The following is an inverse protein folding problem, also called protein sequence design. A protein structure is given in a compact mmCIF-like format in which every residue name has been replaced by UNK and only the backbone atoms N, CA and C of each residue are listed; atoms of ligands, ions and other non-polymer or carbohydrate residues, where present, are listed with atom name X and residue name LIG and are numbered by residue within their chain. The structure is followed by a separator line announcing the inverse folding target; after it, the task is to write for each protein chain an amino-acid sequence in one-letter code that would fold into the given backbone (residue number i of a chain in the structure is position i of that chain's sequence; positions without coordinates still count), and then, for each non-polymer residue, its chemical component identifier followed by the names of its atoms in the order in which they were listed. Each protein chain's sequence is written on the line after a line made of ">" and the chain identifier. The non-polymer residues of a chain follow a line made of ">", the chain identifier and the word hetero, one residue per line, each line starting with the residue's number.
data_IF_803896371056
#
_entry.id   IF_803896371056
#
_cell.length_a   1.000
_cell.length_b   1.000
_cell.length_c   1.000
_cell.angle_alpha   90.00
_cell.angle_beta   90.00
_cell.angle_gamma   90.00
#
_symmetry.space_group_name_H-M   'P 1'
#
loop_
_entity.id
_entity.type
_entity.pdbx_description
1 polymer ?
#
# COMPACT_ATOMS: atom_id res chain seq x y z
N UNK A 1 27.12 34.72 -34.20
CA UNK A 1 28.22 34.09 -34.86
C UNK A 1 27.76 32.26 -34.10
N UNK A 2 27.11 31.90 -35.16
CA UNK A 2 27.50 31.01 -36.53
C UNK A 2 28.39 31.12 -36.70
N UNK A 3 28.87 29.22 -36.44
CA UNK A 3 29.59 28.83 -37.68
C UNK A 3 29.29 26.96 -37.07
N UNK A 4 28.22 25.75 -38.02
CA UNK A 4 28.31 25.97 -39.38
C UNK A 4 29.82 25.09 -40.10
N UNK A 5 29.31 23.59 -40.45
CA UNK A 5 29.55 23.53 -41.37
C UNK A 5 30.57 21.49 -40.54
N UNK A 6 30.65 20.27 -41.30
CA UNK A 6 29.93 20.14 -42.73
C UNK A 6 30.87 18.70 -43.42
N UNK A 7 29.84 17.70 -43.58
CA UNK A 7 29.91 16.90 -44.65
C UNK A 7 31.38 16.26 -45.19
N UNK A 8 31.16 15.42 -45.34
CA UNK A 8 32.34 13.90 -45.87
C UNK A 8 31.28 12.41 -46.17
N UNK A 9 31.22 12.12 -47.41
CA UNK A 9 30.73 10.94 -48.31
C UNK A 9 32.22 10.57 -49.10
N UNK A 10 32.61 9.43 -49.28
CA UNK A 10 32.29 8.38 -50.16
C UNK A 10 33.86 7.57 -50.73
N UNK A 11 33.39 6.55 -50.81
CA UNK A 11 34.26 5.82 -51.69
C UNK A 11 35.10 4.69 -52.07
N UNK A 12 35.45 3.39 -52.26
CA UNK A 12 35.73 2.39 -53.21
C UNK A 12 37.35 1.71 -52.72
N UNK A 13 37.90 0.99 -53.25
CA UNK A 13 37.09 -0.34 -54.04
C UNK A 13 38.12 -1.19 -53.86
N UNK A 14 37.70 -2.48 -54.37
CA UNK A 14 38.16 -3.84 -55.01
C UNK A 14 38.74 -4.90 -54.28
N UNK A 15 39.58 -5.80 -54.72
CA UNK A 15 38.49 -7.18 -55.41
C UNK A 15 39.39 -8.52 -55.43
N UNK A 16 38.91 -9.39 -56.49
CA UNK A 16 39.19 -10.59 -57.53
C UNK A 16 39.01 -11.68 -56.48
N UNK A 17 38.96 -12.97 -57.29
CA UNK A 17 38.47 -13.71 -58.18
C UNK A 17 38.70 -15.53 -58.58
N UNK A 18 38.74 -16.15 -58.42
CA UNK A 18 38.67 -17.32 -59.25
C UNK A 18 37.84 -18.44 -58.60
N UNK A 19 36.95 -19.39 -59.20
CA UNK A 19 36.88 -20.76 -59.92
C UNK A 19 37.96 -21.96 -59.64
N UNK A 20 37.57 -23.28 -59.97
CA UNK A 20 36.23 -23.84 -60.18
C UNK A 20 36.71 -25.38 -59.99
N UNK A 21 35.48 -26.39 -59.60
CA UNK A 21 35.98 -27.83 -60.33
C UNK A 21 34.46 -28.70 -59.31
N UNK A 22 33.84 -29.34 -60.19
CA UNK A 22 33.28 -30.60 -60.57
C UNK A 22 32.59 -31.77 -59.11
N UNK A 23 31.16 -32.04 -59.64
CA UNK A 23 30.64 -32.99 -59.23
C UNK A 23 30.76 -34.46 -59.40
N UNK A 24 30.60 -36.00 -59.65
CA UNK A 24 29.01 -36.25 -58.18
C UNK A 24 29.28 -37.34 -57.31
N UNK A 25 28.21 -37.63 -56.60
CA UNK A 25 27.05 -38.68 -56.84
C UNK A 25 26.96 -39.23 -55.07
N UNK A 26 25.91 -39.24 -54.91
CA UNK A 26 24.93 -40.22 -54.07
C UNK A 26 24.94 -40.06 -52.69
N UNK A 27 23.67 -39.88 -52.15
CA UNK A 27 22.96 -40.72 -51.21
C UNK A 27 22.25 -39.89 -50.12
N UNK A 28 21.54 -39.95 -49.43
CA UNK A 28 20.72 -39.36 -48.60
C UNK A 28 20.14 -37.90 -47.30
N UNK A 29 19.47 -37.75 -48.10
CA UNK A 29 17.83 -37.21 -46.62
C UNK A 29 17.73 -36.45 -46.49
N UNK A 30 16.60 -35.76 -46.45
CA UNK A 30 15.88 -34.47 -45.74
C UNK A 30 15.98 -32.95 -46.41
N UNK A 31 14.62 -32.67 -46.71
CA UNK A 31 14.08 -31.18 -47.09
C UNK A 31 14.68 -30.51 -46.35
N UNK A 32 14.90 -29.29 -47.16
CA UNK A 32 15.35 -27.79 -47.06
C UNK A 32 13.47 -27.61 -46.71
N UNK A 33 13.68 -26.99 -45.57
CA UNK A 33 12.65 -25.86 -45.20
C UNK A 33 13.83 -24.43 -44.65
N UNK A 34 13.40 -23.38 -45.47
CA UNK A 34 13.94 -22.14 -45.58
C UNK A 34 14.00 -21.38 -43.94
N UNK A 35 14.85 -20.18 -44.11
CA UNK A 35 15.62 -20.10 -42.87
C UNK A 35 14.81 -18.91 -42.09
N UNK A 36 14.17 -19.81 -40.54
CA UNK A 36 13.28 -18.94 -40.17
C UNK A 36 13.98 -18.07 -39.00
N UNK A 37 13.65 -17.50 -38.93
CA UNK A 37 14.13 -15.93 -37.87
C UNK A 37 13.63 -16.46 -36.46
N UNK A 38 14.35 -16.87 -35.52
CA UNK A 38 14.68 -16.96 -34.19
C UNK A 38 13.44 -16.14 -33.96
N UNK A 39 12.10 -15.99 -33.96
CA UNK A 39 11.46 -15.98 -33.12
C UNK A 39 11.12 -16.26 -31.84
N UNK A 40 12.31 -16.31 -30.95
CA UNK A 40 12.21 -17.08 -29.78
C UNK A 40 11.52 -16.67 -28.84
N UNK A 41 10.26 -17.21 -28.60
CA UNK A 41 9.09 -16.79 -27.38
C UNK A 41 10.39 -17.00 -26.25
N UNK A 42 10.55 -15.89 -25.51
CA UNK A 42 10.74 -15.77 -24.17
C UNK A 42 10.20 -16.28 -23.50
N UNK A 43 10.15 -17.61 -22.68
CA UNK A 43 9.60 -18.17 -21.81
C UNK A 43 8.56 -17.06 -20.66
N UNK A 44 7.89 -17.02 -20.42
CA UNK A 44 7.21 -15.88 -19.21
C UNK A 44 8.14 -15.76 -18.29
N UNK A 45 8.47 -16.41 -17.61
CA UNK A 45 9.78 -16.86 -16.64
C UNK A 45 10.88 -16.04 -16.79
N UNK A 46 11.89 -15.78 -17.89
CA UNK A 46 12.79 -15.04 -18.50
C UNK A 46 12.26 -13.80 -18.84
N UNK A 47 11.07 -13.57 -19.47
CA UNK A 47 10.37 -11.83 -19.28
C UNK A 47 10.22 -11.58 -17.71
N UNK A 48 10.03 -12.19 -16.70
CA UNK A 48 9.96 -12.00 -15.24
C UNK A 48 11.40 -11.96 -14.89
N UNK A 49 12.22 -13.06 -15.02
CA UNK A 49 13.55 -12.15 -14.82
C UNK A 49 14.36 -11.13 -14.93
N UNK A 50 13.88 -10.91 -16.23
CA UNK A 50 14.46 -9.62 -16.97
C UNK A 50 13.72 -8.69 -16.54
N UNK A 51 13.02 -8.61 -16.03
CA UNK A 51 12.10 -7.28 -15.38
C UNK A 51 12.08 -7.37 -14.01
N UNK A 52 12.63 -7.96 -13.02
CA UNK A 52 13.23 -7.87 -11.66
C UNK A 52 14.50 -7.38 -11.88
N UNK A 53 15.46 -7.71 -13.00
CA UNK A 53 16.98 -7.60 -13.22
C UNK A 53 16.87 -6.04 -13.76
N UNK A 54 15.66 -5.63 -14.15
CA UNK A 54 15.98 -3.91 -14.78
C UNK A 54 15.41 -2.85 -13.77
N UNK A 55 14.15 -3.79 -12.92
CA UNK A 55 13.73 -2.97 -12.57
C UNK A 55 14.89 -2.79 -10.83
N UNK A 56 15.68 -3.87 -10.36
CA UNK A 56 16.79 -3.71 -9.66
C UNK A 56 18.21 -2.95 -9.85
N UNK A 57 17.88 -3.26 -11.13
CA UNK A 57 19.24 -1.75 -11.36
C UNK A 57 18.56 -0.36 -11.31
N UNK A 58 17.63 0.16 -11.41
CA UNK A 58 16.62 1.21 -11.29
C UNK A 58 16.78 1.38 -9.85
N UNK A 59 16.43 0.24 -8.88
CA UNK A 59 16.39 0.39 -7.21
C UNK A 59 17.27 0.51 -6.74
N UNK A 60 18.37 0.08 -7.03
CA UNK A 60 19.79 -0.08 -6.28
C UNK A 60 21.05 0.15 -7.07
N UNK A 61 21.05 1.19 -8.02
CA UNK A 61 21.58 1.89 -8.53
C UNK A 61 23.01 1.89 -8.36
N UNK A 62 23.37 1.38 -7.04
CA UNK A 62 24.80 1.51 -6.28
C UNK A 62 24.53 0.62 -5.91
N UNK A 63 24.06 -1.10 -6.16
CA UNK A 63 24.15 -2.45 -5.75
C UNK A 63 23.19 -2.53 -4.83
N UNK A 64 22.87 -4.09 -3.92
CA UNK A 64 21.88 -3.84 -3.47
C UNK A 64 22.52 -4.12 -1.89
N UNK A 65 21.69 -3.32 -0.87
CA UNK A 65 22.48 -3.28 0.19
C UNK A 65 22.44 -4.35 1.41
N UNK A 66 23.16 -4.72 2.30
CA UNK A 66 23.34 -5.63 2.61
C UNK A 66 22.58 -6.17 3.09
N UNK A 67 21.37 -4.88 3.61
CA UNK A 67 20.42 -5.75 4.85
C UNK A 67 19.00 -5.67 4.15
N UNK A 68 19.21 -5.77 2.88
CA UNK A 68 18.26 -5.85 1.52
C UNK A 68 18.00 -7.44 0.65
N UNK A 69 19.37 -8.13 0.78
CA UNK A 69 19.23 -8.86 0.05
C UNK A 69 18.68 -9.96 0.62
N UNK A 70 18.80 -10.63 2.14
CA UNK A 70 18.21 -11.74 2.67
C UNK A 70 16.77 -11.52 2.26
N UNK A 71 15.91 -10.70 2.39
CA UNK A 71 14.27 -10.41 2.41
C UNK A 71 14.04 -10.89 0.80
N UNK A 72 15.09 -9.77 -0.19
CA UNK A 72 14.72 -10.11 -1.51
C UNK A 72 15.65 -11.60 -1.66
N UNK A 73 16.14 -12.58 -1.39
CA UNK A 73 16.67 -13.77 -1.95
C UNK A 73 15.27 -14.79 -1.15
N UNK A 74 15.19 -14.19 0.03
CA UNK A 74 14.01 -15.26 1.08
C UNK A 74 12.68 -15.18 0.35
N UNK A 75 11.86 -13.95 -0.19
CA UNK A 75 10.79 -13.57 -1.02
C UNK A 75 10.79 -14.51 -2.06
N UNK A 76 12.01 -14.41 -3.12
CA UNK A 76 12.00 -14.57 -4.15
C UNK A 76 12.39 -16.31 -4.78
N UNK A 77 12.87 -16.78 -3.19
CA UNK A 77 13.31 -18.18 -3.51
C UNK A 77 11.76 -19.11 -3.12
N UNK A 78 10.48 -18.09 -2.97
CA UNK A 78 9.29 -19.39 -2.48
C UNK A 78 8.67 -19.39 -3.20
N UNK A 79 9.03 -18.51 -4.43
CA UNK A 79 8.06 -19.13 -6.33
C UNK A 79 8.97 -19.18 -7.44
N UNK A 80 10.35 -18.67 -6.94
CA UNK A 80 11.03 -19.92 -7.90
C UNK A 80 11.51 -21.37 -7.66
N UNK A 81 11.98 -22.20 -8.77
CA UNK A 81 12.14 -23.72 -8.40
C UNK A 81 13.99 -23.15 -7.95
N UNK A 82 14.46 -24.15 -7.57
CA UNK A 82 15.84 -24.35 -6.67
C UNK A 82 16.90 -23.94 -7.76
N UNK A 83 16.29 -24.11 -8.84
CA UNK A 83 17.41 -23.83 -10.44
C UNK A 83 17.00 -22.51 -10.85
N UNK A 84 15.46 -21.85 -11.05
CA UNK A 84 15.33 -20.65 -11.21
C UNK A 84 15.92 -19.78 -10.07
N UNK A 85 16.27 -20.19 -9.02
CA UNK A 85 16.80 -19.04 -7.83
C UNK A 85 18.25 -19.04 -7.98
N UNK A 86 18.62 -20.50 -8.07
CA UNK A 86 19.97 -20.06 -8.63
C UNK A 86 20.82 -19.27 -9.74
N UNK A 87 19.55 -19.45 -10.69
CA UNK A 87 20.17 -18.66 -12.01
C UNK A 87 20.21 -17.22 -12.18
N UNK A 88 18.76 -16.94 -10.89
CA UNK A 88 18.46 -15.26 -10.63
C UNK A 88 20.12 -14.74 -9.81
N UNK A 89 20.16 -15.78 -8.89
CA UNK A 89 21.43 -15.73 -8.14
C UNK A 89 22.70 -15.52 -8.46
N UNK A 90 22.89 -16.18 -10.12
CA UNK A 90 23.92 -15.79 -11.06
C UNK A 90 23.88 -14.88 -11.84
N UNK A 91 22.61 -14.34 -12.50
CA UNK A 91 22.64 -13.01 -12.91
C UNK A 91 22.59 -11.96 -12.22
N UNK A 92 22.47 -11.72 -11.08
CA UNK A 92 22.77 -10.94 -9.95
C UNK A 92 24.07 -10.47 -9.99
N UNK A 93 24.94 -11.57 -9.55
CA UNK A 93 26.36 -11.31 -9.65
C UNK A 93 26.88 -10.86 -10.85
N UNK A 94 26.49 -11.51 -12.30
CA UNK A 94 27.41 -10.85 -13.24
C UNK A 94 26.86 -9.76 -13.88
N UNK A 95 25.42 -9.17 -13.19
CA UNK A 95 24.84 -7.56 -13.39
C UNK A 95 25.76 -6.39 -12.61
N UNK A 96 26.43 -7.26 -11.54
CA UNK A 96 27.92 -6.71 -10.32
C UNK A 96 26.47 -5.65 -9.39
N UNK A 97 25.20 -6.49 -8.90
CA UNK A 97 24.24 -6.08 -8.41
C UNK A 97 24.77 -6.55 -7.07
N UNK A 98 25.27 -7.76 -6.61
CA UNK A 98 25.64 -8.32 -5.25
C UNK A 98 27.23 -8.80 -5.75
N UNK A 99 27.82 -8.90 -4.60
CA UNK A 99 29.19 -9.52 -5.20
C UNK A 99 29.21 -11.13 -4.52
N UNK A 100 29.81 -11.38 -5.35
CA UNK A 100 29.93 -13.16 -5.55
C UNK A 100 29.60 -14.01 -3.83
N UNK A 101 30.34 -13.81 -3.16
CA UNK A 101 30.83 -14.07 -1.74
C UNK A 101 29.41 -13.63 -1.01
N UNK A 102 28.13 -12.77 -1.20
CA UNK A 102 27.42 -12.45 -0.77
C UNK A 102 26.31 -13.41 -0.85
N UNK A 103 26.07 -14.34 -1.88
CA UNK A 103 25.14 -15.24 -2.03
C UNK A 103 25.31 -16.74 -1.52
N UNK A 104 26.48 -16.76 -1.53
CA UNK A 104 27.02 -18.29 -0.60
C UNK A 104 26.74 -17.96 0.57
N UNK A 105 27.19 -16.81 1.70
CA UNK A 105 26.63 -16.44 2.56
C UNK A 105 25.17 -16.41 3.03
N UNK A 106 24.34 -15.70 2.19
CA UNK A 106 22.85 -15.70 2.45
C UNK A 106 22.60 -16.93 2.52
N UNK A 107 22.52 -17.89 1.45
CA UNK A 107 22.18 -19.35 1.71
C UNK A 107 22.80 -19.94 2.28
N UNK A 108 23.45 -19.76 3.08
CA UNK A 108 24.23 -20.51 4.04
C UNK A 108 23.79 -20.02 5.37
N UNK A 109 23.24 -18.84 5.20
CA UNK A 109 22.72 -18.05 6.53
C UNK A 109 21.23 -18.69 7.00
N UNK A 110 20.22 -18.12 5.72
CA UNK A 110 19.20 -19.39 5.99
C UNK A 110 18.75 -20.42 5.94
N UNK A 111 20.14 -21.25 5.69
CA UNK A 111 20.15 -23.16 6.39
C UNK A 111 20.59 -23.17 7.62
N UNK A 112 21.37 -22.27 8.52
CA UNK A 112 22.18 -22.61 9.22
C UNK A 112 21.62 -21.57 10.64
N UNK A 113 20.45 -20.36 10.81
CA UNK A 113 20.47 -19.73 11.36
C UNK A 113 18.86 -19.12 11.59
N UNK A 114 18.03 -19.73 12.41
CA UNK A 114 16.89 -19.80 12.71
C UNK A 114 16.35 -18.08 13.20
N UNK A 115 17.09 -17.08 12.16
CA UNK A 115 16.62 -15.61 12.46
C UNK A 115 16.54 -15.79 10.90
N UNK A 116 15.09 -15.23 10.85
CA UNK A 116 14.22 -14.62 9.67
C UNK A 116 14.79 -13.23 9.77
N UNK A 117 15.21 -12.89 8.32
CA UNK A 117 14.44 -11.01 8.28
C UNK A 117 13.59 -10.41 8.80
N UNK A 118 13.72 -9.13 9.15
CA UNK A 118 12.36 -8.70 10.12
C UNK A 118 11.42 -8.34 9.20
N UNK A 119 9.90 -8.04 9.58
CA UNK A 119 8.78 -7.87 8.85
C UNK A 119 9.13 -6.64 7.80
N UNK A 120 9.90 -5.60 8.66
CA UNK A 120 9.95 -4.72 8.09
C UNK A 120 10.69 -4.25 6.63
N UNK A 121 11.00 -5.02 6.63
CA UNK A 121 11.96 -6.23 5.52
C UNK A 121 11.71 -6.56 4.44
N UNK A 122 10.88 -7.28 5.24
CA UNK A 122 9.91 -8.24 4.30
C UNK A 122 9.03 -7.11 3.17
N UNK A 123 8.68 -6.24 3.99
CA UNK A 123 7.21 -5.37 3.65
C UNK A 123 7.72 -5.03 2.51
N UNK A 124 9.20 -3.97 2.97
CA UNK A 124 9.61 -3.15 1.86
C UNK A 124 9.87 -3.55 0.21
N UNK A 125 10.60 -4.82 0.46
CA UNK A 125 10.92 -5.69 -0.62
C UNK A 125 10.05 -6.55 -1.46
N UNK A 126 8.84 -6.85 -0.36
CA UNK A 126 7.76 -7.23 -1.65
C UNK A 126 7.10 -6.21 -2.24
N UNK A 127 6.65 -5.16 -1.61
CA UNK A 127 6.40 -3.88 -2.19
C UNK A 127 7.10 -3.30 -3.63
N UNK A 128 8.96 -3.53 -3.43
CA UNK A 128 9.52 -3.17 -4.62
C UNK A 128 9.01 -4.48 -5.44
N UNK A 129 9.08 -5.95 -5.18
CA UNK A 129 8.43 -6.89 -6.47
C UNK A 129 6.96 -6.13 -6.77
N UNK A 130 6.19 -6.23 -6.06
CA UNK A 130 5.02 -5.78 -6.91
C UNK A 130 4.86 -4.80 -7.43
N UNK A 131 6.12 -3.34 -7.61
CA UNK A 131 5.68 -2.74 -8.64
C UNK A 131 6.61 -2.88 -9.67
N UNK A 132 7.45 -3.60 -9.58
CA UNK A 132 7.98 -4.36 -10.56
C UNK A 132 7.33 -5.94 -11.42
N UNK A 133 6.04 -5.38 -10.88
CA UNK A 133 4.63 -6.62 -11.75
C UNK A 133 4.99 -7.95 -11.57
N UNK A 134 5.46 -8.53 -10.08
CA UNK A 134 5.30 -9.91 -10.06
C UNK A 134 4.26 -9.82 -8.14
N UNK A 135 3.86 -11.24 -8.53
CA UNK A 135 2.88 -11.27 -7.34
C UNK A 135 3.59 -12.04 -6.07
N UNK A 136 3.65 -10.88 -5.49
CA UNK A 136 3.87 -11.07 -3.74
C UNK A 136 2.90 -11.43 -2.36
N UNK A 137 1.49 -11.10 -2.94
CA UNK A 137 0.41 -10.86 -2.00
C UNK A 137 0.29 -12.08 -0.81
N UNK A 138 0.65 -13.21 -1.30
CA UNK A 138 1.01 -14.55 -0.51
C UNK A 138 2.00 -14.54 0.28
N UNK A 139 2.86 -13.11 0.74
CA UNK A 139 3.68 -13.47 1.47
C UNK A 139 4.20 -12.07 2.30
N UNK A 140 2.90 -11.25 2.15
CA UNK A 140 3.02 -10.40 3.11
C UNK A 140 1.48 -10.07 3.81
N UNK A 141 1.22 -11.43 4.56
CA UNK A 141 -0.09 -11.75 5.43
C UNK A 141 -1.03 -10.72 5.65
N UNK A 142 -2.33 -11.14 5.33
CA UNK A 142 -3.24 -11.52 6.12
C UNK A 142 -3.73 -12.74 5.08
N UNK A 143 -4.48 -13.97 5.74
CA UNK A 143 -5.11 -15.13 4.97
C UNK A 143 -6.14 -14.42 3.68
N UNK A 144 -6.01 -14.64 2.32
CA UNK A 144 -6.55 -13.78 1.67
C UNK A 144 -7.66 -15.07 1.46
N UNK A 145 -7.48 -15.94 1.96
CA UNK A 145 -7.96 -17.38 1.38
C UNK A 145 -9.49 -17.67 2.28
N UNK A 146 -9.52 -16.45 2.79
CA UNK A 146 -10.75 -16.91 3.66
C UNK A 146 -11.77 -15.88 4.19
N UNK A 147 -11.18 -14.82 3.64
CA UNK A 147 -12.16 -13.16 3.91
C UNK A 147 -12.58 -12.23 2.36
N UNK A 148 -13.76 -12.12 2.67
CA UNK A 148 -14.52 -11.71 1.34
C UNK A 148 -13.67 -10.51 1.01
N UNK A 149 -13.65 -10.12 -0.46
CA UNK A 149 -13.62 -8.82 -0.69
C UNK A 149 -14.44 -7.51 0.22
N UNK A 150 -13.44 -6.50 0.31
CA UNK A 150 -14.16 -5.57 1.49
C UNK A 150 -15.35 -4.57 1.18
N UNK A 151 -15.93 -4.79 0.05
CA UNK A 151 -17.11 -4.38 -0.43
C UNK A 151 -18.00 -5.67 0.15
N UNK A 152 -18.16 -6.54 -0.03
CA UNK A 152 -18.91 -8.45 0.48
C UNK A 152 -18.70 -7.96 2.02
N UNK A 153 -17.38 -8.06 2.54
CA UNK A 153 -17.22 -7.72 4.46
C UNK A 153 -17.94 -6.55 4.70
N UNK A 154 -17.73 -5.22 4.24
CA UNK A 154 -19.42 -4.73 4.23
C UNK A 154 -20.40 -4.86 4.36
N UNK A 155 -20.86 -5.16 3.21
CA UNK A 155 -22.21 -5.92 3.33
C UNK A 155 -22.46 -6.63 4.31
N UNK A 156 -21.64 -7.82 4.93
CA UNK A 156 -22.09 -8.90 5.73
C UNK A 156 -22.31 -8.13 7.45
N UNK A 157 -20.91 -7.76 7.72
CA UNK A 157 -20.97 -6.56 8.72
C UNK A 157 -22.31 -5.62 8.83
N UNK A 158 -22.77 -4.90 7.68
CA UNK A 158 -23.81 -4.28 7.93
C UNK A 158 -25.32 -4.77 8.06
N UNK A 159 -25.02 -5.89 7.51
CA UNK A 159 -26.07 -6.66 7.87
C UNK A 159 -26.31 -7.47 9.75
N UNK A 160 -24.94 -8.16 10.24
CA UNK A 160 -25.12 -8.32 11.45
C UNK A 160 -25.24 -7.33 12.44
N UNK A 161 -25.25 -5.91 11.94
CA UNK A 161 -25.74 -4.89 12.30
C UNK A 161 -27.03 -4.44 12.56
N UNK A 162 -27.58 -5.13 11.76
CA UNK A 162 -29.19 -4.98 11.53
C UNK A 162 -29.38 -3.76 10.70
N UNK A 163 -28.52 -3.39 9.88
CA UNK A 163 -28.73 -2.06 8.96
C UNK A 163 -29.18 -2.65 7.49
N UNK A 164 -30.34 -1.95 7.30
CA UNK A 164 -31.35 -2.37 6.01
C UNK A 164 -31.30 -1.63 5.13
N UNK A 165 -30.68 -0.25 4.83
CA UNK A 165 -29.87 0.59 4.04
C UNK A 165 -28.82 0.30 3.22
N UNK A 166 -29.10 1.05 2.11
CA UNK A 166 -27.92 0.54 0.68
C UNK A 166 -27.57 2.08 0.73
N UNK A 167 -28.46 2.76 1.01
CA UNK A 167 -28.08 4.29 0.68
C UNK A 167 -27.06 4.75 1.75
N UNK A 168 -26.67 4.16 2.94
CA UNK A 168 -25.54 4.48 3.74
C UNK A 168 -24.09 4.12 3.32
N UNK A 169 -24.19 2.78 2.84
CA UNK A 169 -22.92 2.61 2.31
C UNK A 169 -22.55 3.18 0.98
N UNK A 170 -23.71 3.67 0.41
CA UNK A 170 -23.50 4.53 -1.09
C UNK A 170 -23.17 6.10 -0.97
N UNK A 171 -23.52 6.70 0.36
CA UNK A 171 -22.66 7.54 0.70
C UNK A 171 -21.16 7.64 0.82
N UNK A 172 -20.58 6.09 1.47
CA UNK A 172 -19.26 6.38 0.88
C UNK A 172 -18.50 6.20 -0.24
N UNK A 173 -19.31 5.99 -1.53
CA UNK A 173 -18.64 5.86 -2.43
C UNK A 173 -18.88 7.07 -3.62
N UNK A 174 -19.67 8.48 -2.66
CA UNK A 174 -19.52 9.54 -3.03
C UNK A 174 -18.36 10.08 -3.79
N UNK A 175 -18.13 10.91 -5.16
CA UNK A 175 -17.26 10.72 -5.63
C UNK A 175 -15.97 11.93 -5.04
N UNK A 176 -16.39 12.77 -4.13
CA UNK A 176 -15.84 13.48 -3.60
C UNK A 176 -14.90 13.24 -2.31
N UNK A 177 -15.04 11.75 -1.76
CA UNK A 177 -14.68 11.05 -1.29
C UNK A 177 -13.24 10.04 -1.67
N UNK A 178 -12.16 10.53 -1.58
CA UNK A 178 -11.00 10.15 -2.03
C UNK A 178 -9.96 9.69 -0.64
N UNK A 179 -10.41 10.09 0.86
CA UNK A 179 -10.09 9.50 1.88
C UNK A 179 -11.39 8.66 2.73
N UNK A 180 -12.42 9.32 2.69
CA UNK A 180 -13.31 9.11 3.64
C UNK A 180 -14.44 7.90 3.22
N UNK A 181 -13.59 7.21 2.68
CA UNK A 181 -14.77 6.20 1.85
C UNK A 181 -14.60 4.83 2.24
N UNK A 182 -15.25 4.08 1.07
CA UNK A 182 -15.30 2.49 1.99
C UNK A 182 -14.04 1.93 2.47
N UNK A 183 -12.50 1.85 1.81
CA UNK A 183 -11.21 1.68 2.44
C UNK A 183 -11.31 2.30 3.84
N UNK A 184 -11.17 3.41 4.35
CA UNK A 184 -11.71 3.86 5.39
C UNK A 184 -12.67 3.56 6.15
N UNK A 185 -13.38 3.11 6.11
CA UNK A 185 -14.44 2.46 6.80
C UNK A 185 -13.96 1.11 7.15
N UNK A 186 -13.52 0.40 6.19
CA UNK A 186 -12.91 -1.25 6.69
C UNK A 186 -11.58 -0.86 7.09
N UNK A 187 -10.95 -0.02 7.32
CA UNK A 187 -9.74 -0.17 7.98
C UNK A 187 -9.60 0.12 9.73
N UNK A 188 -10.82 1.33 9.26
CA UNK A 188 -11.21 1.71 10.89
C UNK A 188 -11.86 0.64 11.48
N UNK A 189 -13.12 -0.25 10.69
CA UNK A 189 -13.28 -1.29 11.53
C UNK A 189 -12.41 -2.24 11.72
N UNK A 190 -11.67 -3.01 10.86
CA UNK A 190 -10.68 -3.44 11.79
C UNK A 190 -9.84 -3.03 12.58
N UNK A 191 -9.79 -1.68 12.68
CA UNK A 191 -8.85 -1.11 14.01
C UNK A 191 -9.43 -1.59 15.32
N UNK A 192 -11.22 -0.94 15.06
CA UNK A 192 -12.10 -0.93 16.03
C UNK A 192 -12.20 -2.83 16.65
N UNK A 193 -12.14 -3.29 15.74
CA UNK A 193 -12.59 -5.06 16.62
C UNK A 193 -11.68 -5.35 17.24
N UNK A 194 -10.39 -4.66 16.99
CA UNK A 194 -9.01 -5.06 17.64
C UNK A 194 -8.88 -4.75 19.05
N UNK A 195 -8.98 -3.16 18.97
CA UNK A 195 -9.35 -2.73 20.14
C UNK A 195 -10.89 -2.58 21.27
N UNK A 196 -11.80 -3.25 20.71
CA UNK A 196 -12.75 -3.38 21.58
C UNK A 196 -13.02 -4.82 22.20
N UNK A 197 -11.92 -6.01 21.51
CA UNK A 197 -11.51 -7.03 22.04
C UNK A 197 -10.38 -6.59 23.05
N UNK A 198 -9.26 -5.92 22.86
CA UNK A 198 -8.21 -6.57 23.83
C UNK A 198 -8.82 -5.06 25.18
N UNK A 199 -9.49 -4.72 25.07
CA UNK A 199 -10.03 -3.98 25.92
C UNK A 199 -10.93 -4.30 26.85
N UNK A 200 -11.74 -4.91 26.15
CA UNK A 200 -12.62 -5.90 27.09
C UNK A 200 -14.04 -5.40 26.44
N UNK A 201 -13.82 -4.37 25.90
CA UNK A 201 -15.50 -3.92 25.64
C UNK A 201 -16.65 -4.93 24.33
N UNK A 202 -17.53 -5.23 25.28
CA UNK A 202 -18.49 -6.04 24.65
C UNK A 202 -19.71 -5.87 24.82
N UNK A 203 -20.84 -6.67 24.58
CA UNK A 203 -22.75 -6.39 24.57
C UNK A 203 -22.97 -4.94 23.68
N UNK A 204 -23.49 -4.16 24.84
CA UNK A 204 -24.41 -2.61 23.71
C UNK A 204 -23.18 -1.70 23.47
N UNK A 205 -22.29 -1.93 24.25
CA UNK A 205 -21.00 -1.14 23.95
C UNK A 205 -20.43 -1.22 22.93
N UNK A 206 -20.21 -2.07 23.00
CA UNK A 206 -19.42 -2.71 21.34
C UNK A 206 -20.29 -2.78 20.23
N UNK A 207 -21.95 -2.58 20.50
CA UNK A 207 -22.41 -2.70 19.44
C UNK A 207 -22.72 -0.98 19.06
N UNK A 208 -22.63 -0.61 19.99
CA UNK A 208 -22.74 0.88 20.01
C UNK A 208 -21.12 1.87 19.13
N UNK A 209 -19.62 1.45 19.38
CA UNK A 209 -18.83 1.91 19.18
C UNK A 209 -18.93 1.38 17.37
N UNK A 210 -19.18 0.17 16.96
CA UNK A 210 -19.56 -0.10 15.79
C UNK A 210 -20.65 0.78 14.93
N UNK A 211 -21.79 0.67 15.61
CA UNK A 211 -22.31 1.70 15.02
C UNK A 211 -22.51 2.71 14.78
N UNK A 212 -21.36 3.48 15.33
CA UNK A 212 -21.16 4.63 15.28
C UNK A 212 -19.63 5.12 14.85
N UNK A 213 -19.25 3.91 14.31
CA UNK A 213 -17.66 4.07 13.31
C UNK A 213 -18.80 4.26 11.96
N UNK A 214 -19.86 3.31 11.93
CA UNK A 214 -20.34 2.92 10.69
C UNK A 214 -21.48 4.69 10.29
N UNK A 215 -21.46 5.17 11.46
CA UNK A 215 -22.12 6.42 11.28
C UNK A 215 -21.03 7.70 10.98
N UNK A 216 -20.43 8.06 11.89
CA UNK A 216 -19.53 9.47 11.97
C UNK A 216 -19.42 10.31 10.96
N UNK A 217 -18.67 9.72 9.60
CA UNK A 217 -18.43 10.52 8.30
C UNK A 217 -20.20 9.59 7.07
N UNK A 218 -21.29 9.45 7.82
CA UNK A 218 -21.90 9.45 7.19
C UNK A 218 -22.75 10.34 5.82
N UNK A 219 -22.16 11.67 6.68
CA UNK A 219 -22.33 13.01 6.07
C UNK A 219 -20.98 13.42 5.70
N UNK A 220 -20.21 13.82 4.93
CA UNK A 220 -18.86 14.46 4.40
C UNK A 220 -18.87 15.46 3.65
N UNK A 221 -18.85 16.85 3.94
CA UNK A 221 -18.31 17.97 3.12
C UNK A 221 -17.51 18.92 3.63
N UNK A 222 -16.09 18.52 3.54
CA UNK A 222 -14.48 19.14 3.63
C UNK A 222 -15.14 20.99 3.36
N UNK A 223 -16.16 21.60 3.51
CA UNK A 223 -16.52 23.16 3.59
C UNK A 223 -17.50 22.83 4.80
N UNK A 224 -18.15 22.35 5.29
CA UNK A 224 -18.85 22.33 6.15
C UNK A 224 -18.65 21.96 7.26
N UNK A 225 -18.67 22.56 9.12
CA UNK A 225 -18.88 22.25 10.31
C UNK A 225 -20.05 21.44 10.83
N UNK A 226 -20.90 21.41 10.61
CA UNK A 226 -21.95 20.62 10.77
C UNK A 226 -21.98 18.68 10.98
N UNK A 227 -20.78 18.52 9.96
CA UNK A 227 -20.98 16.86 9.27
C UNK A 227 -21.61 16.13 10.48
N UNK A 228 -20.63 16.01 11.66
CA UNK A 228 -20.56 15.37 12.71
C UNK A 228 -22.20 15.26 13.26
N UNK A 229 -22.96 16.71 13.55
CA UNK A 229 -23.64 16.75 13.92
C UNK A 229 -25.14 15.96 12.79
N UNK A 230 -25.08 15.88 11.51
CA UNK A 230 -26.17 15.76 10.54
C UNK A 230 -25.84 14.33 10.40
N UNK A 231 -24.52 13.52 10.64
CA UNK A 231 -24.25 12.11 10.46
C UNK A 231 -24.94 11.55 12.12
N UNK A 232 -24.62 12.29 13.47
CA UNK A 232 -25.55 11.86 14.24
C UNK A 232 -26.93 12.04 14.00
N UNK A 233 -27.98 12.54 13.34
CA UNK A 233 -28.62 12.99 13.26
C UNK A 233 -29.16 12.08 12.28
N UNK A 234 -28.41 11.52 10.74
CA UNK A 234 -29.06 10.32 10.19
C UNK A 234 -28.86 8.77 11.14
N UNK A 235 -28.00 8.49 12.26
CA UNK A 235 -28.08 7.66 13.18
C UNK A 235 -29.43 7.52 13.63
N UNK A 236 -29.71 8.71 14.86
CA UNK A 236 -30.89 8.72 15.23
C UNK A 236 -32.25 8.20 14.46
N UNK A 237 -32.17 8.76 12.75
CA UNK A 237 -33.09 8.28 12.71
C UNK A 237 -33.44 7.00 11.73
N UNK A 238 -32.23 6.92 11.22
CA UNK A 238 -32.04 5.01 10.62
C UNK A 238 -32.14 4.06 11.91
N UNK A 239 -31.59 4.10 12.95
CA UNK A 239 -31.29 3.28 14.26
C UNK A 239 -33.33 3.04 14.56
N UNK A 240 -33.58 4.39 15.17
CA UNK A 240 -35.10 4.69 15.21
C UNK A 240 -35.64 3.53 14.45
N UNK A 241 -35.96 4.02 13.01
CA UNK A 241 -36.72 2.93 11.84
C UNK A 241 -36.21 1.78 11.77
N UNK A 242 -34.83 0.99 12.21
CA UNK A 242 -34.75 -0.18 12.66
C UNK A 242 -35.28 -0.78 13.54
N UNK A 243 -35.41 -0.02 14.77
CA UNK A 243 -36.33 -0.60 16.31
C UNK A 243 -35.59 -0.86 17.32
N UNK A 244 -34.33 -0.22 17.47
CA UNK A 244 -33.15 -0.16 18.10
C UNK A 244 -33.58 0.73 19.77
N UNK A 245 -33.40 0.23 20.86
CA UNK A 245 -33.58 0.99 21.89
C UNK A 245 -33.16 2.45 22.25
N UNK A 246 -33.88 3.49 22.75
CA UNK A 246 -33.53 4.90 22.87
C UNK A 246 -31.44 5.09 23.46
N UNK A 247 -31.87 4.33 24.48
CA UNK A 247 -30.66 4.14 24.63
C UNK A 247 -29.26 4.19 24.04
N UNK A 248 -29.34 3.08 23.11
CA UNK A 248 -28.62 3.05 22.32
C UNK A 248 -28.30 4.01 21.26
N UNK A 249 -29.43 4.65 20.72
CA UNK A 249 -29.38 5.55 19.82
C UNK A 249 -28.91 6.60 20.00
N UNK A 250 -28.87 7.13 21.64
CA UNK A 250 -28.14 8.36 22.33
C UNK A 250 -26.78 8.12 21.89
N UNK A 251 -26.38 6.86 22.77
CA UNK A 251 -24.99 6.26 22.67
C UNK A 251 -24.42 6.09 21.71
N UNK A 252 -24.93 5.87 20.72
CA UNK A 252 -24.44 6.17 18.81
C UNK A 252 -24.45 7.44 18.71
N UNK A 253 -25.11 8.52 18.98
CA UNK A 253 -24.98 9.66 18.37
C UNK A 253 -24.45 10.05 19.14
N UNK A 254 -24.22 10.35 20.95
CA UNK A 254 -23.07 10.85 21.61
C UNK A 254 -21.96 10.43 21.00
N UNK A 255 -21.51 9.07 20.26
CA UNK A 255 -19.98 8.66 20.42
C UNK A 255 -19.86 9.41 18.88
N UNK A 256 -20.58 9.92 17.80
CA UNK A 256 -20.35 10.13 16.45
C UNK A 256 -19.94 11.89 16.62
N UNK A 257 -21.11 12.20 17.64
CA UNK A 257 -20.78 13.85 17.25
C UNK A 257 -19.30 13.89 18.58
N UNK A 258 -18.86 13.04 19.31
CA UNK A 258 -17.59 13.02 20.03
C UNK A 258 -16.19 12.82 18.89
N UNK A 259 -16.91 12.38 17.79
CA UNK A 259 -15.09 12.36 16.72
C UNK A 259 -15.12 13.58 16.03
N UNK A 260 -15.95 14.55 16.21
CA UNK A 260 -15.06 16.25 16.09
C UNK A 260 -13.88 16.09 16.39
N UNK A 261 -13.96 16.45 17.88
CA UNK A 261 -12.61 16.76 18.26
C UNK A 261 -11.74 15.40 18.68
N UNK A 262 -11.92 14.36 18.22
CA UNK A 262 -11.73 12.78 18.78
C UNK A 262 -11.38 12.99 20.88
N UNK A 263 -12.37 13.78 21.12
CA UNK A 263 -12.53 14.00 22.56
C UNK A 263 -12.77 12.40 23.30
N UNK A 264 -12.24 12.11 24.48
CA UNK A 264 -12.69 10.94 25.13
C UNK A 264 -12.51 11.20 26.42
N UNK A 265 -14.24 11.18 27.25
CA UNK A 265 -14.51 11.23 28.75
C UNK A 265 -13.21 10.52 29.35
N UNK A 266 -13.24 10.84 30.43
CA UNK A 266 -11.93 10.28 31.33
C UNK A 266 -12.86 8.46 31.75
N UNK A 267 -12.14 7.37 31.41
CA UNK A 267 -13.17 5.98 31.80
C UNK A 267 -13.86 5.84 30.84
N UNK A 268 -14.29 6.50 29.49
CA UNK A 268 -15.12 5.63 28.34
C UNK A 268 -14.48 4.91 27.65
N UNK A 269 -14.43 3.80 27.46
CA UNK A 269 -13.10 3.12 26.75
C UNK A 269 -14.00 2.73 25.33
N UNK A 270 -15.13 2.66 25.27
CA UNK A 270 -15.57 2.55 24.06
C UNK A 270 -15.78 3.87 22.87
N UNK A 271 -15.62 5.06 24.02
CA UNK A 271 -15.14 5.98 22.99
C UNK A 271 -13.63 5.90 22.68
N UNK A 272 -12.82 5.96 23.39
CA UNK A 272 -11.19 5.68 23.54
C UNK A 272 -11.09 4.49 22.23
N UNK A 273 -11.58 3.27 21.84
CA UNK A 273 -11.36 2.27 21.17
C UNK A 273 -12.17 3.07 19.71
N UNK A 274 -13.25 3.99 19.83
CA UNK A 274 -13.63 4.62 18.47
C UNK A 274 -12.47 5.68 17.82
N UNK A 275 -12.17 6.31 18.91
CA UNK A 275 -11.33 7.46 18.21
C UNK A 275 -10.15 6.82 18.28
N UNK A 276 -9.44 5.96 18.76
CA UNK A 276 -8.43 5.36 18.67
C UNK A 276 -8.37 4.65 17.13
N UNK A 277 -9.42 3.90 16.60
CA UNK A 277 -10.02 3.32 15.17
C UNK A 277 -9.52 4.17 14.04
N UNK A 278 -10.29 5.58 14.55
CA UNK A 278 -10.87 6.06 13.24
C UNK A 278 -9.45 7.00 12.87
N UNK A 279 -8.43 7.06 14.01
CA UNK A 279 -6.98 7.62 14.19
C UNK A 279 -5.98 6.56 13.44
N UNK A 280 -6.67 5.65 13.26
CA UNK A 280 -5.45 4.46 13.06
C UNK A 280 -4.87 4.17 11.81
N UNK A 281 -5.02 5.27 10.82
CA UNK A 281 -4.44 5.63 9.71
C UNK A 281 -2.96 6.53 9.68
N UNK A 282 -3.39 7.01 11.11
CA UNK A 282 -1.96 7.94 11.33
C UNK A 282 -0.69 6.89 11.46
N UNK A 283 -1.02 5.62 12.09
CA UNK A 283 0.14 4.67 12.05
C UNK A 283 0.10 3.65 10.76
N UNK A 284 -0.70 3.84 10.15
CA UNK A 284 -0.64 2.89 8.80
C UNK A 284 1.21 2.42 8.23
N UNK A 285 1.25 2.04 7.63
CA UNK A 285 2.35 1.47 7.24
C UNK A 285 2.94 2.74 6.11
N UNK A 286 4.41 3.37 5.82
CA UNK A 286 4.46 4.40 5.23
C UNK A 286 3.49 4.66 4.10
N UNK A 287 3.43 3.67 2.79
CA UNK A 287 3.06 3.97 1.67
C UNK A 287 1.53 4.13 1.83
N UNK A 288 0.99 3.56 2.59
CA UNK A 288 -0.97 3.52 3.11
C UNK A 288 -0.71 5.12 3.49
N UNK A 289 0.22 5.63 4.59
CA UNK A 289 -0.05 6.80 4.73
C UNK A 289 0.21 8.18 3.84
N UNK A 290 1.41 7.74 3.02
CA UNK A 290 1.69 8.60 1.87
C UNK A 290 0.35 8.67 1.03
N UNK A 291 -0.42 8.15 0.47
CA UNK A 291 -1.79 7.79 -0.20
C UNK A 291 -3.23 8.37 0.45
N UNK A 292 -3.09 8.04 1.95
CA UNK A 292 -3.87 9.16 2.69
C UNK A 292 -3.63 10.63 2.75
N UNK A 293 -2.47 10.84 3.01
CA UNK A 293 -1.90 12.27 2.78
C UNK A 293 -2.40 12.90 1.08
N UNK A 294 -2.25 12.15 0.26
CA UNK A 294 -2.90 12.72 -0.72
C UNK A 294 -4.18 12.43 -1.54
N UNK A 295 -4.72 11.56 -0.61
CA UNK A 295 -6.37 11.52 -0.62
C UNK A 295 -6.98 12.72 0.04
N UNK A 296 -6.24 13.34 1.46
CA UNK A 296 -6.69 14.31 1.99
C UNK A 296 -6.41 15.74 0.86
N UNK A 297 -5.39 15.29 0.63
CA UNK A 297 -5.26 16.64 -0.66
C UNK A 297 -6.39 16.75 -1.58
N UNK A 298 -6.65 15.67 -2.22
CA UNK A 298 -8.01 15.68 -3.39
C UNK A 298 -9.25 16.09 -2.52
N UNK A 299 -9.43 15.73 -1.39
CA UNK A 299 -10.82 16.51 -0.53
C UNK A 299 -10.60 17.70 -0.43
N UNK A 300 -9.55 18.38 0.01
CA UNK A 300 -8.96 19.72 0.11
C UNK A 300 -8.75 20.29 -1.13
N UNK A 301 -9.37 19.98 -2.47
CA UNK A 301 -8.69 20.49 -3.83
C UNK A 301 -9.53 21.78 -3.89
N UNK A 302 -10.28 22.59 -3.16
CA UNK A 302 -10.69 23.64 -3.07
C UNK A 302 -10.00 24.61 -2.40
N UNK A 303 -9.44 24.33 -1.65
CA UNK A 303 -8.28 25.26 -0.84
C UNK A 303 -6.97 25.41 -1.62
N UNK A 304 -6.52 26.73 -1.41
CA UNK A 304 -5.90 27.20 -2.38
C UNK A 304 -4.24 25.93 -1.68
N UNK A 305 -3.25 25.55 -2.34
CA UNK A 305 -1.78 25.35 -1.89
C UNK A 305 -1.68 25.42 -0.67
N UNK A 306 -1.12 27.08 -0.99
CA UNK A 306 -0.66 27.31 0.55
C UNK A 306 -1.14 27.59 1.23
N UNK A 307 -2.83 27.37 1.32
CA UNK A 307 -3.46 27.56 2.64
C UNK A 307 -3.34 26.13 3.56
N UNK A 308 -3.49 25.53 2.51
CA UNK A 308 -3.84 24.04 2.83
C UNK A 308 -2.87 23.60 3.46
N UNK A 309 -1.32 23.83 2.81
CA UNK A 309 -0.21 23.32 3.55
C UNK A 309 -0.52 24.14 5.41
N UNK A 310 -0.61 25.82 4.90
CA UNK A 310 -0.48 26.32 6.65
C UNK A 310 -1.55 25.47 7.18
N UNK A 311 -2.97 25.03 7.15
CA UNK A 311 -3.55 24.46 7.96
C UNK A 311 -3.26 23.21 8.29
N UNK A 312 -3.11 22.16 7.60
CA UNK A 312 -2.60 20.82 7.70
C UNK A 312 -1.38 20.59 8.80
N UNK A 313 -0.42 21.85 8.23
CA UNK A 313 0.78 22.07 9.36
C UNK A 313 0.11 21.63 10.58
N UNK A 314 -0.74 23.11 10.81
CA UNK A 314 -1.27 23.40 12.73
C UNK A 314 -2.43 22.00 12.89
N UNK A 315 -2.83 21.26 11.86
CA UNK A 315 -3.41 19.84 12.55
C UNK A 315 -2.26 18.96 12.53
N UNK A 316 -1.38 18.73 12.11
CA UNK A 316 0.07 17.80 12.18
C UNK A 316 0.31 18.07 13.65
N UNK A 317 1.02 19.45 13.91
CA UNK A 317 1.46 19.76 14.83
C UNK A 317 0.59 19.66 16.35
N UNK A 318 -0.53 19.81 16.06
CA UNK A 318 -1.64 19.85 17.56
C UNK A 318 -1.50 18.20 17.52
N UNK A 319 -1.84 17.60 16.74
CA UNK A 319 -1.92 15.62 16.96
C UNK A 319 -0.09 15.68 17.50
N UNK A 320 0.69 15.83 17.22
CA UNK A 320 1.70 15.44 17.31
C UNK A 320 2.08 16.27 18.91
N UNK A 321 1.54 17.25 19.18
CA UNK A 321 1.78 17.98 20.35
C UNK A 321 0.62 17.41 21.86
N UNK A 322 -0.42 16.95 21.57
CA UNK A 322 -1.51 16.73 22.46
C UNK A 322 -0.73 15.55 23.24
N UNK A 323 -0.39 14.63 23.39
CA UNK A 323 0.03 13.56 23.99
C UNK A 323 -0.52 13.18 25.15
N UNK A 324 -1.42 11.76 25.34
CA UNK A 324 -1.00 11.04 24.70
C UNK A 324 -1.92 11.07 22.90
N UNK A 325 -1.25 10.51 22.15
CA UNK A 325 -2.03 10.14 20.77
C UNK A 325 -3.72 9.84 21.08
N UNK A 326 -3.18 8.33 21.34
CA UNK A 326 -4.36 7.57 21.33
C UNK A 326 -4.58 7.53 22.62
N UNK A 327 -6.18 6.90 22.97
CA UNK A 327 -6.84 6.86 23.93
C UNK A 327 -6.56 5.64 25.18
N UNK A 328 -6.64 4.82 24.13
CA UNK A 328 -6.07 2.88 24.66
C UNK A 328 -4.94 2.54 24.50
N UNK A 329 -4.46 1.64 25.88
CA UNK A 329 -3.95 1.19 26.27
C UNK A 329 -3.03 0.07 25.62
N UNK A 330 -3.91 -0.18 24.20
CA UNK A 330 -3.59 -1.12 22.96
C UNK A 330 -2.95 -0.25 22.09
N UNK A 331 -3.64 0.69 21.61
CA UNK A 331 -3.19 1.85 20.95
C UNK A 331 -1.82 2.94 20.75
N UNK A 332 -1.21 2.74 22.31
CA UNK A 332 -0.14 3.12 22.78
C UNK A 332 0.69 2.62 21.24
N UNK A 333 0.63 1.35 21.17
CA UNK A 333 1.99 0.34 19.99
C UNK A 333 2.03 1.04 18.87
N UNK A 334 1.07 2.12 18.43
CA UNK A 334 0.73 2.77 17.08
C UNK A 334 1.35 3.94 17.10
N UNK A 335 1.70 4.72 18.37
CA UNK A 335 1.97 5.81 18.10
C UNK A 335 3.28 6.67 17.88
N UNK A 336 4.25 5.21 17.87
CA UNK A 336 5.45 5.80 17.50
C UNK A 336 5.36 5.59 15.87
N UNK A 337 4.74 5.03 15.73
CA UNK A 337 4.33 4.90 13.96
C UNK A 337 3.97 6.57 13.31
N UNK A 338 2.98 6.50 14.11
CA UNK A 338 2.24 7.82 13.92
C UNK A 338 2.73 8.79 14.18
N UNK A 339 3.45 9.25 14.97
CA UNK A 339 4.55 10.26 15.31
C UNK A 339 5.53 10.58 14.26
N UNK A 340 6.17 9.00 13.79
CA UNK A 340 7.48 9.13 12.41
C UNK A 340 6.82 9.78 11.13
N UNK A 341 5.23 9.33 11.01
CA UNK A 341 4.47 9.51 9.66
C UNK A 341 3.79 10.59 9.59
N UNK A 342 3.46 11.69 11.09
CA UNK A 342 2.93 12.86 10.93
C UNK A 342 4.00 13.83 11.02
N UNK A 343 5.70 13.14 11.37
CA UNK A 343 6.64 14.25 11.49
C UNK A 343 7.10 14.60 9.88
N UNK A 344 7.67 13.42 9.18
CA UNK A 344 8.09 13.05 7.85
C UNK A 344 7.12 13.95 7.02
N UNK A 345 5.33 14.01 7.03
CA UNK A 345 4.76 14.74 6.09
C UNK A 345 5.16 16.39 6.69
N UNK A 346 5.22 16.61 7.78
CA UNK A 346 5.46 17.79 8.71
C UNK A 346 6.95 18.13 7.89
N UNK A 347 7.97 17.68 7.99
CA UNK A 347 9.44 17.61 7.29
C UNK A 347 9.05 18.05 5.49
N UNK A 348 8.20 17.50 4.87
CA UNK A 348 7.87 17.64 3.68
C UNK A 348 7.55 19.34 3.33
N UNK A 349 6.29 19.27 4.04
CA UNK A 349 5.66 20.72 3.97
C UNK A 349 6.51 22.05 3.88
N UNK A 350 8.04 21.99 4.73
CA UNK A 350 9.21 22.93 5.37
C UNK A 350 9.45 22.91 3.82
N UNK A 351 9.67 21.87 3.30
CA UNK A 351 10.89 21.82 1.96
C UNK A 351 9.74 22.80 0.81
N UNK A 352 8.68 23.05 0.53
CA UNK A 352 7.75 23.52 -0.11
C UNK A 352 8.19 25.56 -0.06
N UNK A 353 8.89 25.54 -1.87
CA UNK A 353 8.92 26.93 -1.94
C UNK A 353 8.16 27.12 -3.01
N UNK A 354 6.51 28.21 -3.04
CA UNK A 354 5.99 28.73 -3.78
C UNK A 354 6.84 29.37 -4.98
N UNK A 355 6.69 28.96 -6.08
CA UNK A 355 7.40 29.37 -6.82
C UNK A 355 6.25 30.36 -7.67
N UNK A 356 6.76 31.77 -7.60
CA UNK A 356 6.17 32.67 -7.98
C UNK A 356 5.37 32.75 -9.20
#
# INVERSE_FOLDING_TARGET
>A
MQNVGGFGVATRARGHGKVDGMEPDSSRARRSVAPGEPTGDRSPLMAGLSRILNWLRVGYPQGIPERDFLPLFALLSRRLSDEDARDLGSELVVDGLVPADRFDLAAGYLKKTDQLPSEDEIQRVAELLYHAGWDVSGILDTPADELPPRDELLVAVRRDLGLASDALLARYDEPQRAYHNRRHLTEAWGALERLLEAEAVGGSEAKAARLALWFHDSVYDPRADDNEALSAAIARAELRAAGESTELIERVAHLVEATVEHAVEPGDRTAACLMDADLWVLSAPPPRYREYVRQIRREYAHVSRPNFITGRQQVLRYFIGRGPLYATGTAASWEAAALANMARELADYATYHPTT
#
